data_IF_012011603411
#
_entry.id   IF_012011603411
#
_cell.length_a   1.000
_cell.length_b   1.000
_cell.length_c   1.000
_cell.angle_alpha   90.00
_cell.angle_beta   90.00
_cell.angle_gamma   90.00
#
_symmetry.space_group_name_H-M   'P 1'
#
loop_
_entity.id
_entity.type
_entity.pdbx_description
1 polymer ?
#
# COMPACT_ATOMS: atom_id res chain seq x y z
N UNK A 1 0.02 6.17 -22.38
CA UNK A 1 -0.59 6.02 -20.66
C UNK A 1 0.40 6.63 -19.91
N UNK A 2 -0.55 7.97 -19.90
CA UNK A 2 -0.16 8.66 -18.62
C UNK A 2 -0.07 8.39 -17.52
N UNK A 3 1.20 8.69 -16.99
CA UNK A 3 1.60 7.97 -14.97
C UNK A 3 0.79 8.73 -14.47
N UNK A 4 0.15 8.23 -13.08
CA UNK A 4 -0.63 8.22 -12.10
C UNK A 4 0.06 9.47 -11.56
N UNK A 5 -0.95 10.83 -11.32
CA UNK A 5 -0.55 12.02 -10.89
C UNK A 5 -0.93 11.92 -9.22
N UNK A 6 -0.98 10.49 -8.65
CA UNK A 6 -0.46 11.07 -7.01
C UNK A 6 0.84 10.77 -6.65
N UNK A 7 0.97 12.22 -5.90
CA UNK A 7 2.80 12.68 -5.49
C UNK A 7 2.70 11.61 -4.54
N UNK A 8 3.66 10.53 -5.32
CA UNK A 8 4.39 9.79 -4.56
C UNK A 8 5.62 10.50 -4.35
N UNK A 9 5.55 11.15 -2.48
CA UNK A 9 7.01 12.20 -1.85
C UNK A 9 8.06 11.23 -2.45
N UNK A 10 8.91 11.73 -2.54
CA UNK A 10 10.58 10.51 -2.61
C UNK A 10 11.35 10.25 -1.20
N UNK A 11 11.43 9.10 -1.58
CA UNK A 11 12.03 8.37 0.02
C UNK A 11 13.02 9.42 -0.01
N UNK A 12 14.08 9.67 1.62
CA UNK A 12 15.14 9.95 1.60
C UNK A 12 15.86 9.47 0.43
N UNK A 13 17.18 10.34 0.52
CA UNK A 13 18.57 10.08 -0.49
C UNK A 13 19.23 8.84 -0.53
N UNK A 14 19.15 7.56 -1.35
CA UNK A 14 19.61 6.52 -1.27
C UNK A 14 18.67 5.53 -0.63
N UNK A 15 17.53 5.85 -0.65
CA UNK A 15 16.29 4.82 -0.49
C UNK A 15 15.30 4.31 -1.63
N UNK A 16 15.54 2.57 -2.00
CA UNK A 16 14.61 2.25 -3.10
C UNK A 16 13.53 1.66 -2.35
N UNK A 17 11.72 2.30 -2.64
CA UNK A 17 10.82 1.58 -1.85
C UNK A 17 10.29 1.01 -2.72
N UNK A 18 10.88 0.94 -4.35
CA UNK A 18 10.40 -0.41 -5.13
C UNK A 18 11.47 -1.26 -5.29
N UNK A 19 11.22 -2.23 -4.25
CA UNK A 19 12.26 -3.15 -3.75
C UNK A 19 11.02 -4.27 -2.98
N UNK A 20 11.56 -5.04 -3.72
CA UNK A 20 10.28 -6.49 -2.88
C UNK A 20 11.70 -6.98 -2.17
N UNK A 21 10.96 -7.03 -0.64
CA UNK A 21 11.59 -7.57 0.60
C UNK A 21 12.01 -6.68 1.59
N UNK A 22 13.08 -7.20 2.31
CA UNK A 22 13.07 -6.89 3.54
C UNK A 22 13.87 -4.83 2.88
N UNK A 23 13.68 -4.04 4.14
CA UNK A 23 14.33 -2.97 3.74
C UNK A 23 16.00 -2.95 4.80
N UNK A 24 16.70 -2.91 4.53
CA UNK A 24 18.35 -2.88 5.07
C UNK A 24 18.07 -1.83 6.57
N UNK A 25 18.15 -2.29 7.48
CA UNK A 25 18.32 -1.12 8.72
C UNK A 25 16.87 -1.58 9.42
N UNK A 26 15.85 -2.11 8.95
CA UNK A 26 14.80 -2.36 9.86
C UNK A 26 13.96 -3.75 9.63
N UNK A 27 14.60 -4.91 10.69
CA UNK A 27 14.09 -5.71 11.08
C UNK A 27 12.36 -5.98 11.31
N UNK A 28 11.70 -6.62 11.34
CA UNK A 28 10.24 -6.90 11.46
C UNK A 28 10.16 -6.68 13.20
N UNK A 29 9.21 -6.09 13.46
CA UNK A 29 8.95 -5.06 14.65
C UNK A 29 9.56 -3.65 14.87
N UNK A 30 10.46 -3.20 13.86
CA UNK A 30 10.43 -1.93 13.82
C UNK A 30 9.22 -0.95 14.03
N UNK A 31 9.33 0.28 14.29
CA UNK A 31 7.98 1.49 14.55
C UNK A 31 8.67 2.68 13.81
N UNK A 32 7.68 3.35 13.53
CA UNK A 32 7.41 4.52 13.05
C UNK A 32 6.66 5.45 13.43
N UNK A 33 6.90 6.58 14.05
CA UNK A 33 5.45 7.42 14.30
C UNK A 33 5.20 7.61 13.09
N UNK A 34 4.96 7.57 12.00
CA UNK A 34 3.81 7.68 10.97
C UNK A 34 4.18 7.25 9.61
N UNK A 35 3.08 7.44 8.60
CA UNK A 35 3.36 7.54 6.81
C UNK A 35 4.63 8.16 6.25
N UNK A 36 4.99 9.58 6.86
CA UNK A 36 6.10 10.21 6.32
C UNK A 36 7.02 9.62 6.72
N UNK A 37 7.93 8.92 7.62
CA UNK A 37 8.98 8.46 8.16
C UNK A 37 8.95 7.01 7.51
N UNK A 38 7.85 6.40 7.71
CA UNK A 38 7.73 5.15 6.76
C UNK A 38 8.30 5.20 5.36
N UNK A 39 7.99 6.26 4.81
CA UNK A 39 8.51 6.95 3.26
C UNK A 39 9.67 7.09 3.21
N UNK A 40 10.00 7.85 3.97
CA UNK A 40 11.36 8.57 4.35
C UNK A 40 12.63 7.23 4.31
N UNK A 41 11.94 6.27 4.97
CA UNK A 41 13.20 5.05 5.11
C UNK A 41 12.91 3.91 4.00
N UNK A 42 11.71 4.16 3.05
CA UNK A 42 11.41 3.51 1.97
C UNK A 42 10.73 2.08 2.15
N UNK A 43 10.58 2.23 2.95
CA UNK A 43 9.24 0.78 3.42
C UNK A 43 8.30 0.86 3.29
N UNK A 44 7.47 2.08 3.08
CA UNK A 44 6.34 2.44 2.08
C UNK A 44 6.01 3.77 1.64
N UNK A 45 6.44 3.63 -0.09
CA UNK A 45 6.23 5.24 -0.23
C UNK A 45 4.96 6.16 -0.09
N UNK A 46 3.83 5.32 -0.38
CA UNK A 46 2.51 6.39 -0.33
C UNK A 46 2.14 7.32 1.44
N UNK A 47 1.85 8.16 1.00
CA UNK A 47 1.59 8.83 2.46
C UNK A 47 0.08 8.60 2.93
N UNK A 48 -0.24 8.17 1.74
CA UNK A 48 -1.52 8.08 2.04
C UNK A 48 -2.23 6.67 0.58
N UNK A 49 -3.17 5.89 1.18
CA UNK A 49 -3.13 4.67 0.59
C UNK A 49 -2.36 3.53 1.03
N UNK A 50 -3.27 2.38 1.41
CA UNK A 50 -2.73 0.73 1.90
C UNK A 50 -1.72 0.58 0.59
N UNK A 51 -1.79 0.39 -0.43
CA UNK A 51 -0.55 -0.61 -1.27
C UNK A 51 -0.24 0.67 -2.23
N UNK A 52 1.64 -0.01 -2.00
CA UNK A 52 2.30 0.59 -3.19
C UNK A 52 2.43 -0.59 -3.97
N UNK A 53 2.75 -0.33 -5.07
CA UNK A 53 3.42 -1.56 -6.22
C UNK A 53 3.07 -0.50 -7.80
N UNK A 54 2.88 -1.47 -8.81
CA UNK A 54 3.48 -1.04 -10.22
C UNK A 54 2.44 -2.72 -10.71
N UNK A 55 1.56 -2.21 -11.66
CA UNK A 55 0.68 -3.20 -12.50
C UNK A 55 1.28 -3.97 -13.27
N UNK A 56 2.45 -3.51 -13.87
CA UNK A 56 3.16 -5.00 -14.51
C UNK A 56 4.80 -5.59 -13.41
N UNK A 57 4.68 -5.20 -12.11
CA UNK A 57 6.14 -6.14 -11.48
C UNK A 57 5.79 -6.56 -10.35
N UNK A 58 4.44 -6.02 -9.60
CA UNK A 58 4.01 -6.28 -8.25
C UNK A 58 3.79 -5.25 -7.20
N UNK A 59 3.01 -5.57 -6.12
CA UNK A 59 3.05 -5.07 -4.93
C UNK A 59 4.30 -5.05 -4.31
N UNK A 60 4.82 -3.95 -3.20
CA UNK A 60 6.26 -3.65 -3.10
C UNK A 60 5.92 -4.00 -1.59
N UNK A 61 5.41 -3.09 -1.03
CA UNK A 61 4.29 -3.55 0.24
C UNK A 61 3.02 -2.67 0.71
N UNK A 62 2.32 -3.42 1.32
CA UNK A 62 1.10 -2.92 2.20
C UNK A 62 0.83 -2.60 3.29
N UNK A 63 -0.59 -1.59 3.99
CA UNK A 63 -0.34 -1.20 5.41
C UNK A 63 -1.70 -1.12 5.66
N UNK A 64 -2.17 -2.44 6.30
CA UNK A 64 -2.98 -2.71 7.27
C UNK A 64 -3.34 -1.48 8.37
N UNK A 65 -4.62 -0.81 8.20
CA UNK A 65 -5.00 0.28 8.65
C UNK A 65 -6.02 0.44 9.25
N UNK A 66 -7.06 -1.22 9.24
CA UNK A 66 -8.07 -0.72 9.53
C UNK A 66 -9.29 0.12 8.96
N UNK A 67 -8.61 0.74 7.64
CA UNK A 67 -9.49 1.73 6.36
C UNK A 67 -10.38 0.53 5.85
N UNK A 68 -11.09 -0.32 5.92
CA UNK A 68 -11.86 -1.14 5.45
C UNK A 68 -12.83 -2.02 6.51
N UNK A 69 -13.86 -1.71 6.36
CA UNK A 69 -14.60 -2.86 7.31
C UNK A 69 -15.13 -4.11 7.65
N UNK A 70 -14.40 -4.42 5.68
CA UNK A 70 -14.15 -6.23 5.26
C UNK A 70 -12.81 -6.52 6.09
N UNK A 71 -11.82 -6.12 6.21
CA UNK A 71 -10.28 -6.62 6.80
C UNK A 71 -10.52 -7.11 7.90
N UNK A 72 -9.77 -8.70 7.44
CA UNK A 72 -9.76 -9.43 8.76
C UNK A 72 -8.51 -9.91 8.96
N UNK A 73 -7.68 -9.77 10.42
CA UNK A 73 -6.50 -9.63 10.77
C UNK A 73 -6.65 -10.98 11.70
N UNK A 74 -5.58 -11.99 11.57
CA UNK A 74 -5.40 -13.28 12.16
C UNK A 74 -4.13 -13.49 12.65
N UNK A 75 -3.61 -12.48 13.01
CA UNK A 75 -1.86 -12.35 12.87
C UNK A 75 -1.20 -12.82 11.56
N UNK A 76 -1.09 -14.29 11.28
CA UNK A 76 -0.26 -15.01 10.31
C UNK A 76 -0.67 -14.86 9.72
N UNK A 77 -1.95 -14.91 9.45
CA UNK A 77 -2.87 -14.22 8.05
C UNK A 77 -3.70 -13.26 8.14
N UNK A 78 -3.95 -12.73 6.75
CA UNK A 78 -5.39 -11.69 6.86
C UNK A 78 -5.95 -11.44 5.87
N UNK A 79 -7.42 -11.35 5.30
CA UNK A 79 -7.82 -10.72 4.40
C UNK A 79 -7.72 -9.38 4.49
N UNK A 80 -7.18 -8.98 3.04
CA UNK A 80 -7.35 -7.23 2.70
C UNK A 80 -7.96 -6.87 1.55
N UNK A 81 -8.92 -5.68 2.13
CA UNK A 81 -9.39 -5.15 0.57
C UNK A 81 -8.42 -4.16 -0.30
N UNK A 82 -9.00 -4.76 -1.63
CA UNK A 82 -8.51 -3.75 -2.44
C UNK A 82 -8.83 -2.34 -2.27
N UNK A 83 -8.24 -1.69 -3.43
CA UNK A 83 -8.39 0.23 -2.91
C UNK A 83 -9.55 0.61 -4.09
N UNK A 84 -10.41 1.42 -3.82
CA UNK A 84 -11.07 2.10 -4.20
C UNK A 84 -12.46 1.49 -4.51
N UNK A 85 -13.44 2.68 -4.92
CA UNK A 85 -14.55 2.14 -4.77
C UNK A 85 -15.86 3.02 -3.76
N UNK A 86 -14.64 3.57 -2.61
CA UNK A 86 -15.50 4.37 -2.04
C UNK A 86 -16.29 5.54 -2.34
N UNK A 87 -16.74 6.48 -1.06
CA UNK A 87 -17.11 8.04 -1.31
C UNK A 87 -15.94 8.93 -1.21
N UNK A 88 -16.00 9.45 -2.19
CA UNK A 88 -14.94 10.74 -1.50
C UNK A 88 -14.92 11.16 -0.42
N UNK A 89 -14.23 10.87 0.62
CA UNK A 89 -13.79 11.38 2.08
C UNK A 89 -14.78 13.06 1.75
N UNK A 90 -15.62 13.46 2.81
CA UNK A 90 -15.53 14.73 3.47
C UNK A 90 -14.77 15.55 3.98
N UNK A 91 -14.65 16.50 4.10
CA UNK A 91 -13.64 17.03 4.71
C UNK A 91 -13.64 17.25 6.27
N UNK A 92 -13.06 17.04 7.38
CA UNK A 92 -13.50 16.92 8.88
C UNK A 92 -14.04 15.30 9.35
N UNK A 93 -14.21 14.73 8.20
CA UNK A 93 -15.30 13.07 8.79
C UNK A 93 -13.70 12.54 9.13
N UNK A 94 -13.45 11.09 9.81
CA UNK A 94 -12.59 10.60 10.19
C UNK A 94 -12.76 9.21 9.10
N UNK A 95 -13.90 9.30 9.45
CA UNK A 95 -14.91 7.59 8.94
C UNK A 95 -15.83 7.68 8.16
N UNK A 96 -15.56 7.60 6.49
CA UNK A 96 -16.58 7.83 6.09
C UNK A 96 -16.19 7.42 4.09
N UNK A 97 -15.29 6.41 4.64
CA UNK A 97 -14.76 5.63 3.34
C UNK A 97 -15.65 4.49 3.08
N UNK A 98 -17.19 4.85 3.17
CA UNK A 98 -18.34 4.10 2.56
C UNK A 98 -17.93 3.30 0.84
N UNK A 99 -18.26 2.40 1.05
CA UNK A 99 -18.25 1.42 -0.20
C UNK A 99 -19.69 2.06 -1.06
N UNK A 100 -18.98 2.59 -2.25
CA UNK A 100 -20.32 2.99 -3.16
C UNK A 100 -20.40 2.50 -4.59
N UNK A 101 -19.15 1.89 -5.08
CA UNK A 101 -19.29 1.17 -6.24
C UNK A 101 -18.09 -0.15 -6.30
N UNK A 102 -18.50 -0.99 -6.85
CA UNK A 102 -17.53 -2.49 -7.31
C UNK A 102 -16.29 -1.80 -7.52
N UNK A 103 -15.10 -2.09 -7.00
CA UNK A 103 -13.68 -2.36 -7.12
C UNK A 103 -13.69 -3.09 -8.31
N UNK A 104 -12.24 -2.31 -9.01
CA UNK A 104 -11.78 -2.78 -10.13
C UNK A 104 -10.14 -3.24 -9.78
N UNK A 105 -9.76 -4.47 -10.93
CA UNK A 105 -8.59 -5.02 -11.13
C UNK A 105 -7.74 -3.54 -11.76
N UNK A 106 -7.36 -2.77 -11.28
CA UNK A 106 -6.81 -1.62 -11.77
C UNK A 106 -5.47 -1.00 -10.02
N UNK A 107 -4.14 -0.51 -10.62
CA UNK A 107 -3.26 0.30 -9.98
C UNK A 107 -3.00 -0.56 -8.90
N UNK A 108 -3.01 -0.45 -7.42
CA UNK A 108 -2.72 -1.58 -6.53
C UNK A 108 -3.32 -2.76 -6.34
N UNK A 109 -4.68 -2.38 -6.72
CA UNK A 109 -5.18 -4.11 -6.59
C UNK A 109 -5.02 -5.15 -8.00
N UNK A 110 -4.55 -3.96 -9.47
CA UNK A 110 -3.89 -5.39 -10.34
C UNK A 110 -2.59 -5.37 -9.78
N UNK A 111 -1.79 -4.68 -8.86
CA UNK A 111 -0.19 -5.10 -8.41
C UNK A 111 -0.12 -6.42 -7.41
N UNK A 112 -1.29 -6.12 -6.51
CA UNK A 112 -1.23 -7.38 -6.03
C UNK A 112 -1.92 -8.70 -6.49
N UNK A 113 -2.55 -8.73 -7.34
CA UNK A 113 -2.70 -9.62 -8.42
C UNK A 113 -1.55 -10.15 -9.41
N UNK A 114 -1.18 -9.37 -9.72
CA UNK A 114 0.46 -9.63 -10.47
C UNK A 114 1.66 -10.16 -9.20
N UNK A 115 1.43 -9.70 -8.32
CA UNK A 115 2.54 -10.41 -6.60
C UNK A 115 2.34 -12.11 -6.84
N UNK A 116 0.35 -12.15 -6.40
CA UNK A 116 0.14 -13.42 -6.71
C UNK A 116 0.06 -14.39 -8.05
N UNK A 117 0.45 -13.76 -8.89
CA UNK A 117 0.97 -14.97 -10.16
C UNK A 117 2.30 -14.76 -10.17
N UNK A 118 3.05 -14.20 -10.19
CA UNK A 118 4.41 -14.35 -10.42
C UNK A 118 5.25 -14.78 -8.97
N UNK A 119 4.43 -14.74 -7.91
CA UNK A 119 5.29 -15.35 -6.89
C UNK A 119 6.48 -14.69 -6.36
N UNK A 120 6.93 -13.75 -6.74
CA UNK A 120 8.24 -13.01 -6.75
C UNK A 120 8.38 -12.99 -5.00
N UNK A 121 9.42 -13.63 -4.63
CA UNK A 121 9.95 -13.91 -3.41
C UNK A 121 11.07 -12.91 -3.25
N UNK A 122 11.06 -12.34 -2.29
CA UNK A 122 12.64 -11.43 -2.21
C UNK A 122 13.85 -12.36 -2.01
N UNK A 123 14.98 -11.68 -2.87
CA UNK A 123 16.25 -12.51 -2.97
C UNK A 123 16.85 -12.15 -1.96
#
# INVERSE_FOLDING_TARGET
>A
MPAFKGSVMRPAPGRNPAHFGEIRGFPVGSRWPGRRELCDDGVHAPLTGGIHGRMREGAFSVVLSGGYDDDIDLGNEFTYTGQGGQSRREKGVRWDNVQIKDQEWTRGNLALAISWRTKKVPL
#
